data_IF_679331717698
#
_entry.id   IF_679331717698
#
_cell.length_a   1.000
_cell.length_b   1.000
_cell.length_c   1.000
_cell.angle_alpha   90.00
_cell.angle_beta   90.00
_cell.angle_gamma   90.00
#
_symmetry.space_group_name_H-M   'P 1'
#
loop_
_entity.id
_entity.type
_entity.pdbx_description
1 polymer ?
#
# COMPACT_ATOMS: atom_id res chain seq x y z
N UNK A 1 11.01 4.17 12.07
CA UNK A 1 9.53 3.15 11.64
C UNK A 1 10.19 2.35 9.91
N UNK A 2 10.21 1.57 10.18
CA UNK A 2 10.25 0.35 8.65
C UNK A 2 9.36 0.73 7.74
N UNK A 3 9.64 1.53 6.63
CA UNK A 3 8.81 1.96 5.67
C UNK A 3 8.85 0.68 4.59
N UNK A 4 7.45 0.59 4.03
CA UNK A 4 7.46 -0.34 3.06
C UNK A 4 6.89 -0.03 2.09
N UNK A 5 7.26 -0.23 0.42
CA UNK A 5 6.60 0.22 -0.45
C UNK A 5 5.89 -1.01 -1.12
N UNK A 6 4.29 -0.47 -1.53
CA UNK A 6 3.52 -1.12 -1.93
C UNK A 6 2.57 -0.80 -2.87
N UNK A 7 2.32 -1.51 -4.15
CA UNK A 7 1.56 -1.09 -4.94
C UNK A 7 -0.11 -1.22 -4.66
N UNK A 8 -0.28 -0.03 -4.89
CA UNK A 8 -1.95 0.44 -3.95
C UNK A 8 -2.90 -0.54 -4.79
N UNK A 9 -2.68 -0.66 -6.01
CA UNK A 9 -4.19 -1.69 -7.20
C UNK A 9 -3.85 -2.54 -6.58
N UNK A 10 -3.03 -3.18 -6.16
CA UNK A 10 -2.90 -4.85 -5.81
C UNK A 10 -3.32 -4.67 -4.37
N UNK A 11 -2.66 -4.20 -3.58
CA UNK A 11 -3.30 -3.93 -2.25
C UNK A 11 -4.65 -3.49 -2.20
N UNK A 12 -5.77 -3.04 -2.84
CA UNK A 12 -7.06 -2.57 -2.89
C UNK A 12 -7.86 -4.30 -3.36
N UNK A 13 -6.81 -4.61 -4.47
CA UNK A 13 -7.52 -5.74 -5.09
C UNK A 13 -7.89 -6.99 -3.84
N UNK A 14 -6.47 -7.63 -3.30
CA UNK A 14 -6.86 -8.31 -2.26
C UNK A 14 -7.31 -7.66 -1.26
N UNK A 15 -7.71 -6.44 -0.27
CA UNK A 15 -8.75 -6.18 0.24
C UNK A 15 -9.86 -6.26 0.23
N UNK A 16 -10.37 -6.44 -1.47
CA UNK A 16 -11.99 -6.47 -2.18
C UNK A 16 -12.20 -5.12 -2.29
N UNK A 17 -11.22 -4.47 -1.88
CA UNK A 17 -12.36 -2.65 -1.84
C UNK A 17 -11.22 -1.76 -2.44
N UNK A 18 -11.77 -0.27 -3.09
CA UNK A 18 -10.68 0.38 -3.41
C UNK A 18 -10.76 1.50 -2.25
N UNK A 19 -9.72 2.07 -2.37
CA UNK A 19 -10.06 3.12 -0.78
C UNK A 19 -9.71 4.52 -2.03
N UNK A 20 -10.62 5.64 -1.57
CA UNK A 20 -9.55 6.99 -1.69
C UNK A 20 -8.68 7.08 -1.17
N UNK A 21 -7.34 7.82 -1.72
CA UNK A 21 -5.91 8.30 -0.53
C UNK A 21 -6.30 8.65 1.03
N UNK A 22 -7.71 9.65 1.34
CA UNK A 22 -8.21 9.81 2.16
C UNK A 22 -8.29 9.05 3.20
N UNK A 23 -9.15 8.21 2.69
CA UNK A 23 -9.94 6.86 3.24
C UNK A 23 -8.81 5.99 3.75
N UNK A 24 -7.89 5.70 2.69
CA UNK A 24 -6.85 4.55 3.21
C UNK A 24 -5.92 5.31 4.44
N UNK A 25 -5.53 6.59 4.18
CA UNK A 25 -4.87 7.42 5.56
C UNK A 25 -5.19 7.33 6.79
N UNK A 26 -7.15 7.33 7.05
CA UNK A 26 -7.90 7.25 8.04
C UNK A 26 -7.75 5.74 8.87
N UNK A 27 -7.31 5.06 7.25
CA UNK A 27 -7.58 3.20 7.74
C UNK A 27 -7.01 2.97 8.73
N UNK A 28 -5.18 3.28 8.20
CA UNK A 28 -3.82 3.44 8.36
C UNK A 28 -4.11 4.18 9.58
N UNK A 29 -4.29 4.80 9.88
CA UNK A 29 -4.33 6.03 11.50
C UNK A 29 -5.20 4.95 12.73
N UNK A 30 -6.64 4.41 11.80
CA UNK A 30 -7.19 3.89 12.95
C UNK A 30 -6.99 2.49 13.70
N UNK A 31 -5.52 1.65 12.43
CA UNK A 31 -5.02 0.32 12.64
C UNK A 31 -3.63 0.82 13.26
N UNK A 32 -3.19 2.15 13.58
CA UNK A 32 -1.58 2.51 13.69
C UNK A 32 -0.59 2.45 13.27
N UNK A 33 -0.70 2.18 11.62
CA UNK A 33 0.57 2.92 10.81
C UNK A 33 -0.12 4.37 10.41
N UNK A 34 0.76 4.86 9.49
CA UNK A 34 0.91 6.00 9.06
C UNK A 34 1.02 6.08 7.37
N UNK A 35 0.45 6.53 6.51
CA UNK A 35 0.97 7.03 5.00
C UNK A 35 1.84 7.86 5.03
N UNK A 36 2.94 7.29 4.83
CA UNK A 36 3.97 8.85 4.21
C UNK A 36 4.04 9.53 3.16
N UNK A 37 3.84 8.43 1.86
CA UNK A 37 4.04 9.11 0.67
C UNK A 37 3.08 8.63 -0.62
N UNK A 38 2.65 9.22 -1.22
CA UNK A 38 1.88 8.15 -2.56
C UNK A 38 2.72 8.75 -3.11
N UNK A 39 3.10 8.00 -4.41
CA UNK A 39 4.11 8.08 -5.54
C UNK A 39 3.77 7.54 -6.65
N UNK A 40 3.33 8.13 -8.15
CA UNK A 40 3.36 7.68 -9.06
C UNK A 40 4.20 6.84 -9.78
N UNK A 41 4.63 6.15 -10.97
CA UNK A 41 5.67 5.79 -11.29
C UNK A 41 6.21 6.68 -12.40
N UNK A 42 5.24 7.78 -12.73
CA UNK A 42 5.82 9.09 -13.87
C UNK A 42 6.79 9.82 -12.85
N UNK A 43 6.64 9.78 -11.54
CA UNK A 43 7.04 10.83 -10.51
C UNK A 43 8.90 10.12 -10.23
N UNK A 44 9.07 8.70 -10.57
CA UNK A 44 10.17 8.19 -10.15
C UNK A 44 10.76 8.08 -11.64
N UNK A 45 10.30 7.82 -12.43
CA UNK A 45 11.03 7.87 -14.03
C UNK A 45 12.03 9.53 -13.83
N UNK A 46 10.91 10.50 -13.45
CA UNK A 46 11.84 12.36 -13.74
C UNK A 46 12.85 12.42 -13.05
N UNK A 47 13.11 11.65 -11.72
CA UNK A 47 13.89 11.84 -10.70
C UNK A 47 15.34 10.77 -11.31
N UNK A 48 15.12 9.93 -11.63
CA UNK A 48 16.28 8.70 -11.91
C UNK A 48 16.67 8.60 -13.17
N UNK A 49 16.69 9.67 -13.90
CA UNK A 49 17.01 9.77 -15.42
C UNK A 49 16.43 9.29 -16.91
N UNK A 50 16.29 10.04 -17.91
CA UNK A 50 16.34 10.23 -19.29
C UNK A 50 16.18 8.50 -19.83
N UNK A 51 15.54 7.63 -19.83
CA UNK A 51 15.35 6.53 -20.83
C UNK A 51 13.73 6.36 -21.41
N UNK A 52 13.90 6.66 -22.41
CA UNK A 52 12.39 6.12 -22.93
C UNK A 52 12.18 4.91 -23.27
N UNK A 53 10.90 4.39 -22.71
CA UNK A 53 10.11 3.56 -23.60
C UNK A 53 9.23 3.40 -23.69
N UNK A 54 8.44 3.51 -24.65
CA UNK A 54 6.78 3.37 -25.44
C UNK A 54 6.02 2.50 -24.61
N UNK A 55 5.39 2.05 -23.63
CA UNK A 55 4.70 1.19 -22.84
C UNK A 55 3.32 2.08 -22.72
N UNK A 56 2.22 2.02 -23.01
CA UNK A 56 0.98 2.61 -22.12
C UNK A 56 1.00 1.71 -20.73
N UNK A 57 2.41 1.78 -19.91
CA UNK A 57 2.04 1.41 -18.60
C UNK A 57 1.27 2.24 -17.92
N UNK A 58 0.20 1.80 -17.51
CA UNK A 58 -0.98 1.98 -16.72
C UNK A 58 -0.06 2.91 -15.35
N UNK A 59 -0.69 4.28 -15.10
CA UNK A 59 0.03 5.16 -14.05
C UNK A 59 0.06 3.96 -13.05
N UNK A 60 1.28 3.26 -12.44
CA UNK A 60 0.84 2.84 -10.99
C UNK A 60 1.46 3.53 -10.16
N UNK A 61 0.65 3.13 -8.72
CA UNK A 61 0.84 4.37 -7.65
C UNK A 61 1.02 3.19 -6.19
N UNK A 62 2.26 3.99 -6.01
CA UNK A 62 2.98 2.99 -5.09
C UNK A 62 2.45 3.59 -3.69
N UNK A 63 1.98 3.36 -2.40
CA UNK A 63 2.10 3.66 -1.15
C UNK A 63 3.20 3.13 -0.08
N UNK A 64 4.08 4.28 0.07
CA UNK A 64 4.43 4.71 1.32
C UNK A 64 3.58 4.23 2.73
N UNK A 65 3.92 2.97 3.31
CA UNK A 65 3.81 3.24 5.06
C UNK A 65 4.18 2.83 6.04
N UNK A 66 4.43 3.76 6.68
CA UNK A 66 5.36 3.37 7.93
C UNK A 66 4.70 2.63 9.16
N UNK A 67 5.66 1.75 9.25
CA UNK A 67 5.16 0.18 10.05
C UNK A 67 5.77 0.53 11.35
N UNK A 68 5.15 0.65 12.54
CA UNK A 68 5.70 0.50 14.21
C UNK A 68 7.07 -0.95 13.91
N UNK A 69 7.79 -0.31 14.53
CA UNK A 69 9.37 -1.22 14.87
C UNK A 69 8.92 -2.53 15.20
N UNK A 70 7.98 -2.46 15.88
CA UNK A 70 7.75 -3.97 16.57
C UNK A 70 7.05 -5.04 16.06
N UNK A 71 6.14 -4.56 14.64
CA UNK A 71 5.30 -5.63 13.48
C UNK A 71 5.94 -5.93 12.82
N UNK A 72 6.81 -6.83 13.04
CA UNK A 72 7.07 -7.85 11.88
C UNK A 72 6.48 -8.37 11.04
N UNK A 73 5.09 -8.58 11.60
CA UNK A 73 4.42 -9.29 11.00
C UNK A 73 3.43 -8.57 9.71
N UNK A 74 3.63 -6.92 9.94
CA UNK A 74 3.03 -5.93 8.76
C UNK A 74 4.54 -5.57 7.32
N UNK A 75 5.53 -6.22 7.60
CA UNK A 75 6.86 -6.04 6.45
C UNK A 75 6.42 -6.70 5.44
N UNK A 76 5.33 -7.20 4.30
CA UNK A 76 5.02 -7.44 3.48
C UNK A 76 3.52 -7.37 2.93
N UNK A 77 2.98 -7.04 2.15
CA UNK A 77 2.30 -6.95 1.01
C UNK A 77 0.76 -8.23 1.89
N UNK A 78 1.40 -9.20 2.47
CA UNK A 78 0.50 -10.37 2.65
C UNK A 78 -0.10 -10.24 4.37
N UNK A 79 1.34 -10.01 4.57
CA UNK A 79 0.72 -9.53 5.76
C UNK A 79 0.54 -8.37 6.45
N UNK A 80 0.47 -7.33 5.96
CA UNK A 80 -0.45 -6.10 5.73
C UNK A 80 -1.61 -6.17 5.65
N UNK A 81 -2.10 -7.26 4.47
CA UNK A 81 -3.31 -7.20 3.95
C UNK A 81 -3.94 -7.88 5.14
N UNK A 82 -3.66 -9.03 5.82
CA UNK A 82 -4.04 -10.28 6.52
C UNK A 82 -4.52 -9.24 7.92
N UNK A 83 -3.78 -8.11 8.49
CA UNK A 83 -3.72 -7.92 9.41
C UNK A 83 -5.07 -6.58 9.25
N UNK A 84 -5.07 -6.20 8.15
CA UNK A 84 -6.20 -4.92 7.98
C UNK A 84 -7.52 -5.79 7.44
N UNK A 85 -7.76 -7.00 7.14
CA UNK A 85 -8.97 -7.62 6.86
C UNK A 85 -9.49 -8.61 8.19
N UNK A 86 -8.35 -8.75 9.18
CA UNK A 86 -9.04 -8.72 10.29
C UNK A 86 -9.31 -7.77 11.04
N UNK A 87 -8.67 -6.65 11.36
CA UNK A 87 -9.36 -5.39 11.65
C UNK A 87 -10.48 -4.54 11.06
N UNK A 88 -10.48 -5.09 9.43
CA UNK A 88 -12.01 -4.89 8.58
C UNK A 88 -13.44 -5.51 9.31
N UNK A 89 -12.90 -7.03 10.23
CA UNK A 89 -13.72 -8.37 10.23
C UNK A 89 -14.32 -8.53 8.93
N UNK A 90 -13.55 -8.69 7.85
CA UNK A 90 -13.22 -9.12 6.86
C UNK A 90 -12.72 -10.49 6.22
N UNK A 91 -12.05 -10.66 7.46
CA UNK A 91 -11.73 -12.20 7.21
C UNK A 91 -12.21 -13.19 7.34
N UNK A 92 -13.13 -13.81 6.56
CA UNK A 92 -13.96 -15.17 6.60
C UNK A 92 -12.56 -16.10 6.70
N UNK A 93 -12.66 -16.82 7.69
CA UNK A 93 -12.43 -18.03 7.56
C UNK A 93 -12.86 -19.08 6.52
N UNK A 94 -12.52 -19.51 5.69
CA UNK A 94 -12.91 -20.80 4.99
C UNK A 94 -12.78 -21.85 5.86
N UNK A 95 -13.62 -22.46 6.42
CA UNK A 95 -13.97 -23.59 6.92
C UNK A 95 -15.21 -24.29 6.50
#
# INVERSE_FOLDING_TARGET
MPTINIKRDLLFKILGRTYSDIDFQDLCFKFGLELDEVVTEKQIISKEQHLSHNRQELEEVIYKIDIPANRYDLLCLEGLTLGLLIFLNQYIHLI
#
